data_IF_978792200057
#
_entry.id   IF_978792200057
#
_cell.length_a   1.000
_cell.length_b   1.000
_cell.length_c   1.000
_cell.angle_alpha   90.00
_cell.angle_beta   90.00
_cell.angle_gamma   90.00
#
_symmetry.space_group_name_H-M   'P 1'
#
loop_
_entity.id
_entity.type
_entity.pdbx_description
1 polymer ?
#
# COMPACT_ATOMS: atom_id res chain seq x y z
N UNK A 1 5.20 -8.29 -24.43
CA UNK A 1 4.63 -9.38 -23.49
C UNK A 1 3.20 -9.62 -23.71
N UNK A 2 3.31 -10.96 -22.94
CA UNK A 2 1.51 -11.43 -22.65
C UNK A 2 0.95 -10.55 -21.37
N UNK A 3 -0.30 -10.69 -21.80
CA UNK A 3 -1.13 -10.28 -20.55
C UNK A 3 -0.83 -10.93 -18.98
N UNK A 4 -0.75 -10.96 -17.91
CA UNK A 4 -0.63 -11.47 -16.72
C UNK A 4 -1.63 -12.46 -16.35
N UNK A 5 -1.94 -13.47 -15.80
CA UNK A 5 -2.70 -14.02 -15.31
C UNK A 5 -3.12 -13.69 -13.85
N UNK A 6 -3.98 -13.06 -13.35
CA UNK A 6 -3.91 -13.09 -11.87
C UNK A 6 -4.77 -14.34 -11.18
N UNK A 7 -4.20 -14.40 -9.93
CA UNK A 7 -4.65 -15.76 -9.03
C UNK A 7 -5.92 -15.81 -9.13
N UNK A 8 -6.47 -14.59 -9.47
CA UNK A 8 -8.06 -15.25 -9.48
C UNK A 8 -8.72 -15.92 -11.14
N UNK A 9 -7.82 -15.83 -12.10
CA UNK A 9 -8.12 -16.12 -13.01
C UNK A 9 -7.60 -17.09 -13.19
N UNK A 10 -6.21 -17.75 -12.41
CA UNK A 10 -5.97 -19.11 -12.60
C UNK A 10 -7.29 -19.93 -11.69
N UNK A 11 -7.82 -19.18 -10.21
CA UNK A 11 -8.73 -19.54 -9.83
C UNK A 11 -9.77 -20.09 -10.34
N UNK A 12 -10.05 -19.50 -11.44
CA UNK A 12 -11.80 -19.37 -12.27
C UNK A 12 -11.30 -20.96 -13.10
N UNK A 13 -10.28 -21.15 -13.17
CA UNK A 13 -10.15 -22.20 -14.57
C UNK A 13 -9.51 -23.86 -13.28
N UNK A 14 -9.21 -23.57 -12.35
CA UNK A 14 -9.37 -24.66 -11.04
C UNK A 14 -10.01 -24.82 -9.88
N UNK A 15 -11.07 -24.27 -10.34
CA UNK A 15 -11.68 -24.01 -8.74
C UNK A 15 -12.39 -25.51 -8.24
N UNK A 16 -12.87 -26.39 -8.73
CA UNK A 16 -13.71 -27.58 -8.76
C UNK A 16 -12.77 -28.43 -7.33
N UNK A 17 -11.84 -28.23 -7.31
CA UNK A 17 -11.15 -29.61 -6.14
C UNK A 17 -11.79 -28.52 -4.92
N UNK A 18 -12.08 -27.08 -4.75
CA UNK A 18 -12.49 -26.53 -3.25
C UNK A 18 -14.24 -27.36 -3.09
N UNK A 19 -14.12 -27.68 -1.72
CA UNK A 19 -15.58 -28.03 -1.12
C UNK A 19 -15.62 -27.33 -0.09
N UNK A 20 -17.27 -27.74 0.42
CA UNK A 20 -17.22 -26.55 1.49
C UNK A 20 -17.97 -25.44 1.00
N UNK A 21 -18.09 -24.95 1.94
CA UNK A 21 -18.02 -23.22 2.14
C UNK A 21 -16.54 -22.35 1.92
N UNK A 22 -17.08 -21.09 1.51
CA UNK A 22 -16.04 -20.26 1.35
C UNK A 22 -16.58 -19.15 1.24
N UNK A 23 -15.43 -18.28 1.46
CA UNK A 23 -15.81 -16.56 2.05
C UNK A 23 -14.48 -16.04 1.30
N UNK A 24 -14.81 -14.67 1.00
CA UNK A 24 -13.54 -13.81 0.29
C UNK A 24 -13.59 -12.72 1.26
N UNK A 25 -12.22 -12.17 0.93
CA UNK A 25 -11.74 -11.34 1.13
C UNK A 25 -11.46 -10.27 0.11
N UNK A 26 -11.89 -9.31 -0.12
CA UNK A 26 -11.63 -8.65 -1.31
C UNK A 26 -12.24 -7.05 -1.03
N UNK A 27 -11.86 -6.27 -2.20
CA UNK A 27 -12.45 -4.97 -2.38
C UNK A 27 -12.53 -4.49 -3.47
N UNK A 28 -12.90 -3.11 -3.90
CA UNK A 28 -13.39 -2.41 -5.46
C UNK A 28 -12.59 -3.12 -6.19
N UNK A 29 -10.76 -3.04 -6.21
CA UNK A 29 -10.09 -3.41 -7.61
C UNK A 29 -9.66 -5.05 -6.99
N UNK A 30 -10.47 -5.52 -6.43
CA UNK A 30 -10.38 -7.28 -6.89
C UNK A 30 -11.47 -7.40 -8.07
N UNK A 31 -10.55 -7.13 -9.34
CA UNK A 31 -11.26 -7.60 -10.64
C UNK A 31 -10.03 -8.83 -11.12
N UNK A 32 -10.99 -9.22 -12.46
CA UNK A 32 -10.62 -10.34 -13.59
C UNK A 32 -9.97 -9.03 -14.55
N UNK A 33 -9.18 -9.87 -15.66
CA UNK A 33 -9.51 -8.60 -17.35
C UNK A 33 -10.34 -8.32 -17.73
N UNK A 34 -11.35 -9.02 -17.49
CA UNK A 34 -12.69 -8.18 -17.82
C UNK A 34 -13.49 -7.00 -17.29
N UNK A 35 -12.16 -7.09 -15.98
CA UNK A 35 -13.26 -5.89 -15.43
C UNK A 35 -14.23 -6.79 -14.46
N UNK A 36 -14.78 -7.87 -14.17
CA UNK A 36 -15.88 -8.46 -13.61
C UNK A 36 -14.89 -8.75 -11.98
N UNK A 37 -16.13 -8.44 -11.15
CA UNK A 37 -15.70 -8.15 -9.34
C UNK A 37 -15.70 -9.46 -8.98
N UNK A 38 -14.64 -10.17 -8.19
CA UNK A 38 -14.32 -11.39 -7.87
C UNK A 38 -15.43 -11.71 -6.99
N UNK A 39 -15.99 -11.06 -6.47
CA UNK A 39 -17.77 -11.46 -5.72
C UNK A 39 -18.54 -11.89 -6.76
N UNK A 40 -18.83 -11.80 -8.05
CA UNK A 40 -19.19 -12.48 -9.04
C UNK A 40 -18.79 -13.60 -9.48
N UNK A 41 -17.57 -13.17 -9.54
CA UNK A 41 -17.13 -14.38 -10.24
C UNK A 41 -17.04 -15.63 -9.22
N UNK A 42 -16.75 -15.27 -7.50
CA UNK A 42 -17.24 -16.50 -6.51
C UNK A 42 -18.89 -17.34 -6.69
N UNK A 43 -19.45 -16.21 -6.93
CA UNK A 43 -21.04 -16.28 -6.74
C UNK A 43 -21.38 -17.59 -7.87
N UNK A 44 -20.21 -17.19 -9.43
CA UNK A 44 -20.77 -18.34 -10.47
C UNK A 44 -19.89 -19.83 -10.22
N UNK A 45 -18.77 -19.30 -9.44
CA UNK A 45 -18.07 -21.03 -9.30
C UNK A 45 -18.75 -21.87 -8.25
N UNK A 46 -18.77 -21.06 -7.05
CA UNK A 46 -19.50 -21.88 -6.11
C UNK A 46 -20.91 -21.72 -5.39
N UNK A 47 -22.04 -20.45 -6.12
CA UNK A 47 -23.18 -20.54 -6.09
C UNK A 47 -23.47 -20.26 -4.82
N UNK A 48 -23.91 -21.62 -3.83
CA UNK A 48 -24.88 -21.07 -2.78
C UNK A 48 -23.40 -21.59 -1.62
N UNK A 49 -22.10 -22.51 -1.88
CA UNK A 49 -20.91 -21.89 -0.80
C UNK A 49 -20.77 -20.97 -0.40
N UNK A 50 -20.69 -19.88 -1.53
CA UNK A 50 -20.15 -18.90 -1.00
C UNK A 50 -21.05 -17.73 -0.44
N UNK A 51 -20.19 -17.72 0.77
CA UNK A 51 -21.12 -17.47 2.44
C UNK A 51 -21.16 -16.26 3.17
N UNK A 52 -20.03 -15.59 2.96
CA UNK A 52 -19.08 -14.70 3.79
C UNK A 52 -18.48 -13.91 2.97
N UNK A 53 -18.65 -12.73 2.88
CA UNK A 53 -17.13 -12.00 2.67
C UNK A 53 -17.01 -10.63 3.22
N UNK A 54 -15.59 -10.18 3.22
CA UNK A 54 -14.90 -9.26 3.99
C UNK A 54 -14.11 -8.45 3.25
N UNK A 55 -14.29 -6.90 3.90
CA UNK A 55 -13.81 -6.02 3.52
C UNK A 55 -12.53 -5.23 4.12
N UNK A 56 -11.58 -4.61 3.64
CA UNK A 56 -10.27 -4.38 4.67
C UNK A 56 -10.42 -2.54 4.97
N UNK A 57 -9.83 -2.22 5.28
CA UNK A 57 -9.72 -0.24 5.21
C UNK A 57 -10.55 -0.16 3.71
N UNK A 58 -10.81 0.93 3.85
CA UNK A 58 -11.65 1.44 2.95
C UNK A 58 -12.97 0.73 2.65
N UNK A 59 -13.16 -0.49 2.93
CA UNK A 59 -14.59 -1.12 3.18
C UNK A 59 -14.18 -1.93 1.43
N UNK A 60 -15.19 -3.06 1.80
CA UNK A 60 -15.53 -3.76 0.64
C UNK A 60 -16.06 -2.43 -0.94
N UNK A 61 -16.54 -1.98 -0.50
CA UNK A 61 -17.28 -1.35 -1.83
C UNK A 61 -15.90 -0.02 -1.95
N UNK A 62 -15.22 -0.03 -1.08
CA UNK A 62 -14.07 1.66 -1.43
C UNK A 62 -14.67 3.18 -1.32
N UNK A 63 -15.58 3.28 -0.79
CA UNK A 63 -16.47 4.39 -0.66
C UNK A 63 -16.47 5.33 0.82
N UNK A 64 -15.38 4.47 1.42
CA UNK A 64 -14.61 5.42 2.56
C UNK A 64 -13.34 6.52 1.98
N UNK A 65 -13.57 7.60 1.94
CA UNK A 65 -13.05 8.81 1.15
C UNK A 65 -11.17 8.69 2.00
N UNK A 66 -11.37 9.03 3.16
CA UNK A 66 -10.59 9.38 3.72
C UNK A 66 -10.07 8.12 4.77
N UNK A 67 -8.43 8.21 5.20
CA UNK A 67 -7.85 7.27 6.03
C UNK A 67 -9.02 7.45 7.76
N UNK A 68 -8.65 6.17 8.51
CA UNK A 68 -9.27 6.70 9.64
C UNK A 68 -10.94 6.90 9.29
N UNK A 69 -11.64 6.31 8.64
CA UNK A 69 -12.56 6.16 8.60
C UNK A 69 -13.64 4.70 8.34
N UNK A 70 -14.24 4.18 9.50
CA UNK A 70 -14.52 2.99 9.61
C UNK A 70 -15.65 2.82 8.49
N UNK A 71 -16.00 1.25 8.57
CA UNK A 71 -17.21 1.02 7.91
C UNK A 71 -18.01 -0.04 8.32
N UNK A 72 -19.18 -0.26 8.51
CA UNK A 72 -19.93 -0.88 8.81
C UNK A 72 -20.40 -2.36 8.16
N UNK A 73 -20.57 -3.37 9.51
CA UNK A 73 -20.88 -4.42 8.67
C UNK A 73 -22.68 -4.09 7.43
N UNK A 74 -22.98 -5.39 7.01
CA UNK A 74 -23.86 -5.06 5.93
C UNK A 74 -24.16 -6.29 5.15
N UNK A 75 -25.33 -6.87 4.87
CA UNK A 75 -26.18 -7.68 3.98
C UNK A 75 -25.96 -7.47 2.49
N UNK A 76 -25.10 -7.78 1.66
CA UNK A 76 -25.00 -7.31 0.22
C UNK A 76 -26.42 -7.40 -0.06
N UNK A 77 -26.94 -6.30 -0.81
CA UNK A 77 -28.25 -6.22 -1.04
C UNK A 77 -27.99 -7.33 -2.89
N UNK A 78 -27.87 -7.46 -3.26
CA UNK A 78 -27.29 -8.82 -4.35
C UNK A 78 -26.94 -10.12 -4.12
N UNK A 79 -25.66 -10.11 -3.42
CA UNK A 79 -25.08 -11.46 -2.99
C UNK A 79 -26.35 -11.98 -1.93
N UNK A 80 -27.20 -11.33 -1.29
CA UNK A 80 -27.63 -11.82 0.19
C UNK A 80 -27.03 -12.48 1.51
N UNK A 81 -25.88 -11.40 1.20
CA UNK A 81 -24.35 -12.87 2.10
C UNK A 81 -24.06 -11.61 2.70
N UNK A 82 -23.98 -12.10 4.35
CA UNK A 82 -22.92 -11.09 4.88
C UNK A 82 -21.65 -10.49 4.87
N UNK A 83 -21.47 -9.13 5.10
CA UNK A 83 -20.22 -8.19 4.49
C UNK A 83 -19.90 -7.86 5.84
N UNK A 84 -18.63 -8.50 5.98
CA UNK A 84 -17.86 -8.25 7.77
C UNK A 84 -16.85 -7.36 7.33
N UNK A 85 -16.92 -5.83 7.82
CA UNK A 85 -15.38 -4.56 7.89
C UNK A 85 -14.64 -5.26 8.76
N UNK A 86 -13.29 -5.09 8.32
CA UNK A 86 -12.10 -5.69 8.76
C UNK A 86 -11.18 -4.17 9.40
N UNK A 87 -12.13 -3.05 9.08
CA UNK A 87 -11.58 -2.14 9.69
C UNK A 87 -12.54 -1.06 10.05
N UNK A 88 -14.01 -2.11 11.27
CA UNK A 88 -14.75 -0.93 11.97
C UNK A 88 -14.12 -1.59 13.88
N UNK A 89 -14.65 -2.06 14.81
CA UNK A 89 -14.97 -2.68 15.50
C UNK A 89 -13.82 -2.85 15.63
N UNK A 90 -13.48 -3.59 14.78
CA UNK A 90 -11.91 -4.71 14.86
C UNK A 90 -11.33 -4.58 13.46
N UNK A 91 -10.11 -4.74 13.44
CA UNK A 91 -9.10 -5.05 12.36
C UNK A 91 -8.70 -6.62 11.78
N UNK A 92 -9.17 -7.44 13.08
CA UNK A 92 -8.87 -8.78 13.14
C UNK A 92 -10.66 -9.67 12.96
N UNK A 93 -10.89 -10.50 11.84
CA UNK A 93 -12.41 -11.20 11.69
C UNK A 93 -11.94 -11.80 13.58
N UNK A 94 -13.48 -11.44 14.25
CA UNK A 94 -14.01 -12.69 14.97
C UNK A 94 -14.15 -13.75 14.92
N UNK A 95 -14.78 -14.84 15.93
CA UNK A 95 -14.66 -16.18 15.76
C UNK A 95 -15.78 -16.75 14.77
N UNK A 96 -16.61 -15.78 16.15
CA UNK A 96 -18.51 -15.52 14.95
C UNK A 96 -18.61 -15.42 13.63
N UNK A 97 -17.58 -14.44 12.89
CA UNK A 97 -17.27 -13.81 11.51
C UNK A 97 -16.78 -15.53 11.04
N UNK A 98 -15.76 -15.99 11.45
CA UNK A 98 -15.03 -17.35 10.84
C UNK A 98 -16.03 -18.77 10.93
N UNK A 99 -16.93 -18.61 11.62
CA UNK A 99 -17.63 -19.69 11.95
C UNK A 99 -18.37 -20.24 10.72
N UNK A 100 -18.38 -21.91 10.41
CA UNK A 100 -18.87 -22.16 8.45
C UNK A 100 -18.14 -21.86 7.99
N UNK A 101 -17.08 -21.57 8.07
CA UNK A 101 -16.20 -21.63 5.97
C UNK A 101 -14.69 -22.47 6.81
N UNK A 102 -15.12 -23.05 5.31
CA UNK A 102 -13.61 -24.77 5.15
C UNK A 102 -12.94 -23.52 4.62
N UNK A 103 -13.12 -22.59 3.43
CA UNK A 103 -11.88 -21.99 2.46
C UNK A 103 -11.84 -20.25 2.45
N UNK A 104 -10.84 -19.83 3.05
CA UNK A 104 -11.28 -18.04 3.35
C UNK A 104 -9.92 -17.62 1.97
N UNK A 105 -10.69 -17.49 0.35
CA UNK A 105 -9.73 -16.61 -0.19
C UNK A 105 -9.51 -15.27 0.18
N UNK A 106 -8.28 -14.89 0.19
CA UNK A 106 -7.54 -13.49 -0.18
C UNK A 106 -7.61 -13.56 -1.63
N UNK A 107 -8.50 -11.82 -2.15
CA UNK A 107 -8.06 -11.01 -3.44
C UNK A 107 -8.08 -9.50 -3.12
N UNK A 108 -6.74 -9.15 -2.36
CA UNK A 108 -6.54 -7.66 -2.95
C UNK A 108 -5.45 -7.40 -3.66
N UNK A 109 -6.08 -6.31 -4.58
CA UNK A 109 -5.01 -5.14 -5.25
C UNK A 109 -4.08 -4.57 -4.03
N UNK A 110 -2.49 -4.42 -3.95
CA UNK A 110 -1.57 -3.75 -3.06
C UNK A 110 -0.89 -3.04 -3.64
N UNK A 111 0.06 -2.17 -2.94
CA UNK A 111 0.89 -0.79 -4.01
C UNK A 111 2.28 -1.21 -3.29
N UNK A 112 2.82 -2.30 -3.12
CA UNK A 112 4.13 -2.52 -2.86
C UNK A 112 4.55 -1.48 -1.55
N UNK A 113 3.37 -0.89 -0.82
CA UNK A 113 4.61 0.28 0.26
C UNK A 113 4.15 -0.23 1.26
N UNK A 114 4.75 -0.16 2.46
CA UNK A 114 4.74 -0.61 3.99
C UNK A 114 3.58 -0.05 4.81
N UNK A 115 3.05 1.37 4.11
CA UNK A 115 1.98 2.38 5.10
C UNK A 115 0.45 1.50 4.35
N UNK A 116 0.59 1.01 3.09
CA UNK A 116 -0.64 0.69 2.66
C UNK A 116 -1.08 -0.58 3.47
N UNK A 117 -2.07 -0.69 4.10
CA UNK A 117 -2.69 -1.64 5.16
C UNK A 117 -3.29 -2.95 4.96
N UNK A 118 -3.59 -3.32 3.43
CA UNK A 118 -3.86 -4.62 3.01
C UNK A 118 -2.96 -5.59 3.33
N UNK A 119 -1.81 -5.67 2.90
CA UNK A 119 -0.99 -6.80 3.31
C UNK A 119 -0.96 -7.36 4.96
N UNK A 120 -1.27 -6.22 6.03
CA UNK A 120 -1.52 -6.32 7.30
C UNK A 120 -2.88 -7.16 8.07
N UNK A 121 -3.95 -6.67 6.93
CA UNK A 121 -5.41 -7.39 7.37
C UNK A 121 -5.29 -8.55 7.11
N UNK A 122 -4.37 -9.17 5.80
CA UNK A 122 -3.78 -10.25 5.42
C UNK A 122 -3.38 -11.16 6.20
N UNK A 123 -1.98 -10.50 7.04
CA UNK A 123 -1.01 -11.35 8.29
C UNK A 123 -1.86 -11.16 9.81
N UNK A 124 -2.87 -10.23 10.08
CA UNK A 124 -4.05 -10.81 10.96
C UNK A 124 -4.71 -11.71 10.36
N UNK A 125 -5.43 -11.72 9.48
CA UNK A 125 -6.37 -13.11 9.25
C UNK A 125 -5.37 -13.94 9.36
N UNK A 126 -3.90 -14.21 8.87
CA UNK A 126 -3.32 -15.47 9.09
C UNK A 126 -2.88 -15.87 10.73
N UNK A 127 -2.61 -14.67 11.16
CA UNK A 127 -2.31 -15.01 12.73
C UNK A 127 -3.67 -15.63 13.55
N UNK A 128 -4.95 -15.02 13.00
CA UNK A 128 -6.02 -15.62 13.94
C UNK A 128 -6.46 -17.13 13.24
N UNK A 129 -6.22 -17.27 12.01
CA UNK A 129 -6.39 -18.40 11.51
C UNK A 129 -5.26 -19.58 11.81
N UNK A 130 -4.66 -19.37 12.65
CA UNK A 130 -3.12 -20.08 12.75
C UNK A 130 -3.34 -21.61 13.17
N UNK A 131 -4.26 -21.62 14.16
CA UNK A 131 -4.69 -23.10 14.72
C UNK A 131 -6.28 -23.41 14.41
N UNK A 132 -6.92 -23.08 13.09
CA UNK A 132 -7.64 -23.36 12.78
C UNK A 132 -7.89 -23.98 11.88
N UNK A 133 -9.09 -25.25 11.64
CA UNK A 133 -9.33 -25.96 10.24
C UNK A 133 -10.22 -24.93 9.16
N UNK A 134 -9.27 -23.66 8.68
CA UNK A 134 -9.39 -23.40 7.65
C UNK A 134 -8.80 -22.92 6.76
N UNK A 135 -8.62 -23.51 5.31
CA UNK A 135 -7.78 -22.96 4.11
C UNK A 135 -7.57 -21.47 3.89
N UNK A 136 -6.54 -20.84 4.43
CA UNK A 136 -6.24 -19.77 3.48
C UNK A 136 -5.74 -19.50 2.05
N UNK A 137 -6.14 -19.22 1.43
CA UNK A 137 -5.91 -19.39 0.09
C UNK A 137 -5.46 -17.76 -0.81
N UNK A 138 -4.19 -17.06 -0.85
CA UNK A 138 -4.13 -15.77 -1.20
C UNK A 138 -3.90 -16.11 -3.04
N UNK A 139 -5.17 -15.33 -3.63
CA UNK A 139 -5.25 -15.15 -5.16
C UNK A 139 -4.24 -14.00 -4.97
N UNK A 140 -2.85 -14.32 -5.61
CA UNK A 140 -2.34 -13.44 -5.73
C UNK A 140 -2.23 -12.51 -6.85
N UNK A 141 -1.36 -11.30 -6.72
CA UNK A 141 -1.72 -10.08 -7.39
C UNK A 141 -0.36 -9.21 -7.59
N UNK A 142 -0.35 -8.54 -8.71
CA UNK A 142 1.18 -7.84 -9.06
C UNK A 142 1.19 -6.63 -8.20
N UNK A 143 2.44 -6.56 -8.20
CA UNK A 143 3.06 -5.42 -7.03
C UNK A 143 3.39 -4.56 -8.06
N UNK A 144 2.25 -3.43 -7.93
CA UNK A 144 2.06 -2.05 -9.24
C UNK A 144 4.32 -1.37 -9.05
N UNK A 145 4.78 -1.73 -8.18
CA UNK A 145 6.08 -1.42 -7.94
C UNK A 145 6.91 -1.73 -8.54
N UNK A 146 6.92 -3.06 -9.18
CA UNK A 146 7.66 -4.00 -9.23
C UNK A 146 8.13 -5.07 -8.32
N UNK A 147 8.51 -6.15 -8.54
CA UNK A 147 8.75 -7.23 -7.33
C UNK A 147 10.88 -7.32 -6.99
N UNK A 148 11.59 -6.50 -7.75
CA UNK A 148 12.66 -6.13 -7.79
C UNK A 148 13.39 -5.10 -6.88
N UNK A 149 12.95 -4.06 -6.68
CA UNK A 149 13.50 -2.67 -6.19
C UNK A 149 12.92 -3.12 -4.56
N UNK A 150 14.00 -2.95 -3.85
CA UNK A 150 13.51 -2.40 -2.55
C UNK A 150 13.67 -1.20 -1.98
N UNK A 151 13.76 -0.30 -1.27
CA UNK A 151 14.39 0.54 -0.76
C UNK A 151 13.21 1.29 0.84
N UNK A 152 13.78 2.37 1.08
CA UNK A 152 13.41 2.49 2.70
C UNK A 152 14.03 2.10 4.06
N UNK A 153 14.10 2.21 5.04
CA UNK A 153 14.73 2.10 6.00
C UNK A 153 13.44 1.04 6.20
N UNK A 154 14.48 -0.13 7.52
CA UNK A 154 13.18 -1.23 8.17
C UNK A 154 12.60 -0.44 9.44
N UNK A 155 11.19 -0.87 9.45
CA UNK A 155 10.12 -0.18 10.60
C UNK A 155 11.29 -0.82 11.77
N UNK A 156 11.49 -0.42 12.80
CA UNK A 156 11.54 -0.47 14.42
C UNK A 156 10.55 -0.54 15.13
N UNK A 157 9.90 -2.18 15.39
CA UNK A 157 8.85 -2.34 16.17
C UNK A 157 8.36 -1.54 17.11
N UNK A 158 9.42 -0.75 17.68
CA UNK A 158 8.88 0.65 18.55
C UNK A 158 7.71 1.17 18.06
N UNK A 159 7.91 1.19 16.44
CA UNK A 159 6.86 2.29 15.97
C UNK A 159 5.75 1.64 15.15
N UNK A 160 5.76 0.28 15.83
CA UNK A 160 4.65 -0.83 15.16
C UNK A 160 3.37 -0.53 15.22
N UNK A 161 3.05 -0.52 14.27
CA UNK A 161 1.09 0.29 14.07
C UNK A 161 0.13 -0.55 13.08
N UNK A 162 -0.85 -0.31 12.63
CA UNK A 162 -1.75 -0.50 11.77
C UNK A 162 -1.05 -0.31 10.42
N UNK A 163 -0.46 0.75 10.38
CA UNK A 163 0.35 1.18 9.16
C UNK A 163 1.64 0.82 8.77
N UNK A 164 2.42 -0.20 9.86
CA UNK A 164 3.52 -0.42 9.96
C UNK A 164 3.55 -1.44 10.99
N UNK A 165 3.35 -3.04 10.49
CA UNK A 165 3.65 -4.40 11.48
C UNK A 165 4.43 -4.80 11.06
N UNK A 166 5.11 -4.96 10.15
CA UNK A 166 5.98 -6.20 10.09
C UNK A 166 7.64 -5.41 9.76
N UNK A 167 8.73 -5.83 10.41
CA UNK A 167 9.82 -4.82 9.80
C UNK A 167 10.51 -5.55 8.11
N UNK A 168 10.11 -4.74 7.87
CA UNK A 168 10.24 -4.35 6.33
C UNK A 168 10.28 -3.04 5.81
N UNK A 169 11.04 -2.98 4.44
CA UNK A 169 11.42 -1.53 4.43
C UNK A 169 10.19 -1.12 3.62
N UNK A 170 10.19 0.71 3.24
CA UNK A 170 9.17 1.02 2.64
C UNK A 170 8.62 0.74 1.02
N UNK A 171 9.37 0.45 0.26
CA UNK A 171 9.25 -0.27 -0.76
C UNK A 171 9.83 -1.83 -0.54
N UNK A 172 8.88 -2.75 -0.14
CA UNK A 172 9.13 -4.33 0.07
C UNK A 172 9.42 -5.12 -0.92
N UNK A 173 9.26 -4.74 -2.23
CA UNK A 173 9.62 -5.75 -3.48
C UNK A 173 8.51 -7.12 -3.63
N UNK A 174 7.80 -7.22 -2.74
CA UNK A 174 7.30 -8.83 -2.81
C UNK A 174 5.34 -8.18 -2.95
N UNK A 175 5.05 -9.48 -3.74
CA UNK A 175 3.51 -9.40 -4.19
C UNK A 175 2.96 -10.17 -2.67
N UNK A 176 1.78 -10.35 -2.19
CA UNK A 176 0.51 -10.04 -1.60
C UNK A 176 1.13 -11.43 -1.11
N UNK A 177 0.71 -12.21 -1.99
CA UNK A 177 1.29 -14.10 -1.95
C UNK A 177 2.73 -14.41 -1.45
N UNK A 178 3.76 -12.93 -1.53
CA UNK A 178 4.86 -13.46 -0.78
C UNK A 178 5.11 -12.98 0.66
N UNK A 179 4.15 -11.82 0.64
CA UNK A 179 3.95 -11.32 2.34
C UNK A 179 3.33 -12.63 3.03
N UNK A 180 2.38 -12.99 2.36
CA UNK A 180 2.20 -14.34 3.08
C UNK A 180 2.66 -15.05 3.43
N UNK A 181 3.71 -15.98 2.85
CA UNK A 181 5.05 -16.72 2.80
C UNK A 181 5.60 -16.33 3.81
N UNK A 182 6.48 -14.51 3.97
CA UNK A 182 7.47 -13.97 4.68
C UNK A 182 6.51 -14.19 5.94
N UNK A 183 5.31 -13.38 6.53
CA UNK A 183 4.43 -14.01 7.88
C UNK A 183 4.51 -15.36 7.98
N UNK A 184 4.54 -16.55 7.92
CA UNK A 184 4.23 -18.00 7.94
C UNK A 184 5.83 -17.99 8.37
N UNK A 185 6.64 -17.87 7.89
CA UNK A 185 7.96 -18.02 8.04
C UNK A 185 9.25 -17.25 9.18
N UNK A 186 8.70 -16.09 9.12
CA UNK A 186 9.19 -15.54 9.96
C UNK A 186 8.67 -14.38 10.95
N UNK A 187 7.32 -14.08 10.88
CA UNK A 187 6.66 -13.13 12.01
C UNK A 187 5.63 -14.05 12.82
N UNK A 188 5.13 -14.78 12.79
CA UNK A 188 4.10 -15.60 13.11
C UNK A 188 4.97 -16.96 14.08
N UNK A 189 4.02 -17.54 15.03
CA UNK A 189 4.56 -18.19 15.98
C UNK A 189 3.37 -19.52 15.41
N UNK A 190 2.86 -19.50 14.99
CA UNK A 190 1.18 -20.22 14.55
C UNK A 190 0.98 -20.37 13.11
N UNK A 191 1.44 -21.28 12.32
CA UNK A 191 1.38 -21.33 11.01
C UNK A 191 -0.42 -21.92 10.26
N UNK A 192 -0.59 -20.48 9.80
CA UNK A 192 -2.28 -20.98 9.28
C UNK A 192 -2.18 -22.02 8.09
N UNK A 193 -3.35 -22.68 7.97
CA UNK A 193 -3.34 -23.36 6.58
C UNK A 193 -3.37 -22.94 5.40
N UNK A 194 -2.51 -22.44 4.96
CA UNK A 194 -1.92 -20.88 3.47
C UNK A 194 -1.47 -21.94 2.46
N UNK A 195 -2.27 -21.47 1.51
CA UNK A 195 -2.17 -21.97 0.34
C UNK A 195 -1.86 -20.32 -0.86
N UNK A 196 -0.75 -20.36 -1.47
CA UNK A 196 -1.08 -19.49 -2.69
C UNK A 196 -1.40 -19.49 -3.91
N UNK A 197 -2.18 -19.15 -4.50
CA UNK A 197 -2.39 -19.09 -5.91
C UNK A 197 -1.76 -18.38 -6.43
N UNK A 198 -0.67 -18.51 -7.24
CA UNK A 198 0.29 -18.27 -8.03
C UNK A 198 -0.31 -17.05 -9.29
N UNK A 199 0.03 -16.41 -10.00
CA UNK A 199 -0.09 -15.33 -10.76
C UNK A 199 0.61 -16.58 -12.09
N UNK A 200 0.45 -16.31 -13.52
CA UNK A 200 1.15 -16.89 -14.45
C UNK A 200 1.77 -15.34 -15.61
N UNK A 201 2.83 -15.39 -16.11
CA UNK A 201 3.23 -14.65 -16.61
C UNK A 201 4.18 -13.11 -15.81
N UNK A 202 3.54 -13.48 -15.07
CA UNK A 202 4.17 -12.06 -14.23
C UNK A 202 5.95 -12.23 -13.87
N UNK A 203 6.65 -11.11 -14.04
CA UNK A 203 7.86 -11.03 -13.85
C UNK A 203 8.30 -9.72 -12.88
N UNK A 204 9.19 -9.93 -12.09
CA UNK A 204 9.71 -8.75 -11.11
C UNK A 204 9.73 -7.62 -11.34
N UNK A 205 10.53 -7.72 -12.84
CA UNK A 205 10.77 -6.27 -13.18
C UNK A 205 9.99 -5.58 -13.96
N UNK A 206 8.62 -6.00 -13.81
CA UNK A 206 7.07 -5.41 -14.31
C UNK A 206 6.71 -4.70 -13.43
N UNK A 207 6.68 -3.37 -14.09
CA UNK A 207 5.35 -2.35 -13.27
C UNK A 207 4.03 -2.49 -13.55
N UNK A 208 3.03 -1.79 -12.77
CA UNK A 208 1.67 -2.52 -13.13
C UNK A 208 1.28 -2.06 -15.05
N UNK A 209 1.80 -1.28 -15.49
CA UNK A 209 1.41 -1.60 -16.98
C UNK A 209 2.19 -2.61 -18.02
N UNK A 210 3.14 -2.78 -17.36
CA UNK A 210 3.81 -4.06 -18.25
C UNK A 210 2.57 -5.38 -18.15
N UNK A 211 1.97 -5.69 -16.94
CA UNK A 211 1.04 -6.40 -16.94
C UNK A 211 -0.50 -6.76 -17.86
N UNK A 212 -0.58 -5.42 -18.35
CA UNK A 212 -1.82 -4.92 -19.21
C UNK A 212 -3.09 -5.40 -18.47
N UNK A 213 -3.12 -5.21 -17.48
CA UNK A 213 -4.28 -5.58 -16.63
C UNK A 213 -4.99 -4.43 -16.57
N UNK A 214 -6.12 -4.21 -16.13
CA UNK A 214 -6.86 -2.61 -16.26
C UNK A 214 -6.30 -2.23 -14.42
N UNK A 215 -6.54 -1.07 -14.42
CA UNK A 215 -5.99 -0.37 -13.44
C UNK A 215 -7.32 -0.13 -12.50
N UNK A 216 -7.77 -0.74 -11.32
CA UNK A 216 -8.91 -0.06 -10.63
C UNK A 216 -8.38 0.73 -9.73
N UNK A 217 -9.01 1.81 -9.01
CA UNK A 217 -8.35 2.52 -7.92
C UNK A 217 -8.51 1.54 -6.52
N UNK A 218 -7.96 1.04 -6.00
CA UNK A 218 -7.44 0.19 -4.67
C UNK A 218 -7.74 1.33 -3.47
N UNK A 219 -7.60 2.24 -3.24
CA UNK A 219 -8.69 3.70 -2.53
C UNK A 219 -8.82 4.28 -3.47
N UNK A 220 -10.22 5.45 -3.14
CA UNK A 220 -10.37 6.50 -3.34
C UNK A 220 -9.38 7.53 -3.89
N UNK A 221 -8.06 7.84 -2.89
CA UNK A 221 -7.05 8.91 -3.38
C UNK A 221 -6.10 7.99 -4.55
N UNK A 222 -5.85 6.83 -4.35
CA UNK A 222 -4.87 6.43 -5.91
C UNK A 222 -5.53 5.58 -6.84
N UNK A 223 -6.35 6.50 -7.48
CA UNK A 223 -6.86 6.56 -8.91
C UNK A 223 -6.33 5.81 -9.93
N UNK A 224 -5.02 6.19 -10.18
CA UNK A 224 -4.09 6.07 -11.02
C UNK A 224 -2.86 5.11 -10.53
N UNK A 225 -2.19 4.23 -11.38
CA UNK A 225 -0.84 3.05 -11.25
C UNK A 225 0.18 4.14 -11.60
N UNK A 226 -0.27 5.21 -12.24
CA UNK A 226 1.01 6.17 -12.07
C UNK A 226 1.11 6.40 -10.19
N UNK A 227 0.08 7.00 -9.56
CA UNK A 227 0.05 7.44 -8.22
C UNK A 227 0.39 6.33 -7.23
N UNK A 228 0.53 5.10 -7.78
CA UNK A 228 1.01 3.68 -6.82
C UNK A 228 2.59 4.18 -7.07
N UNK A 229 3.20 4.63 -7.94
CA UNK A 229 4.66 5.03 -7.87
C UNK A 229 4.93 6.42 -7.19
N UNK A 230 4.50 6.91 -7.13
CA UNK A 230 4.46 8.36 -6.09
C UNK A 230 4.08 8.08 -4.94
N UNK A 231 3.48 7.38 -4.47
CA UNK A 231 2.89 7.08 -3.32
C UNK A 231 3.78 7.22 -1.89
N UNK A 232 5.07 6.14 -1.82
CA UNK A 232 5.79 5.62 -1.17
C UNK A 232 6.73 7.38 -0.42
N UNK A 233 6.62 8.15 -1.95
CA UNK A 233 7.40 9.82 -1.64
C UNK A 233 5.97 10.40 -0.61
N UNK A 234 4.76 10.58 -1.45
CA UNK A 234 3.91 11.49 -0.67
C UNK A 234 2.99 11.08 0.23
N UNK A 235 2.97 9.56 0.68
CA UNK A 235 2.23 9.38 1.70
C UNK A 235 3.31 9.90 3.31
N UNK A 236 4.23 10.35 3.17
CA UNK A 236 5.03 10.64 4.34
C UNK A 236 4.12 11.96 4.86
N UNK A 237 3.91 13.03 3.60
CA UNK A 237 3.52 14.31 4.10
C UNK A 237 2.02 14.21 5.36
N UNK A 238 1.47 12.96 5.08
CA UNK A 238 0.23 13.00 6.23
C UNK A 238 0.82 12.83 7.24
N UNK A 239 2.10 12.98 7.64
CA UNK A 239 2.28 13.39 8.96
C UNK A 239 2.52 14.94 9.26
N UNK A 240 2.23 15.85 8.31
CA UNK A 240 2.43 17.03 8.31
C UNK A 240 1.26 17.72 7.98
N UNK A 241 1.64 19.27 7.83
CA UNK A 241 0.58 20.13 7.40
C UNK A 241 0.67 20.09 5.86
N UNK A 242 1.36 19.74 5.25
CA UNK A 242 1.51 19.86 4.01
C UNK A 242 0.38 19.11 3.47
N UNK A 243 -0.38 19.59 2.31
CA UNK A 243 -0.99 18.70 1.62
C UNK A 243 -0.68 18.02 0.14
N UNK A 244 -1.20 16.24 0.53
CA UNK A 244 -0.42 15.01 -0.25
C UNK A 244 -1.63 15.39 -1.74
N UNK A 245 -2.15 16.55 -1.97
CA UNK A 245 -2.74 16.88 -3.23
C UNK A 245 -3.71 15.46 -3.21
N UNK A 246 -4.70 15.31 -2.04
CA UNK A 246 -5.65 14.57 -1.53
C UNK A 246 -6.70 16.06 -1.93
N UNK A 247 -8.57 16.02 -2.18
CA UNK A 247 -8.81 17.19 -2.79
C UNK A 247 -8.64 17.36 -4.07
N UNK A 248 -7.55 16.85 -4.89
CA UNK A 248 -7.19 17.14 -6.18
C UNK A 248 -7.46 16.14 -7.40
N UNK A 249 -7.56 16.69 -8.48
CA UNK A 249 -7.91 15.42 -9.83
C UNK A 249 -6.43 14.54 -10.12
N UNK A 250 -5.45 15.11 -9.00
CA UNK A 250 -4.14 14.01 -9.30
C UNK A 250 -3.92 13.76 -7.76
N UNK A 251 -4.28 13.21 -6.96
CA UNK A 251 -3.94 12.69 -5.40
C UNK A 251 -3.09 11.98 -5.49
N UNK A 252 -1.99 12.34 -4.40
CA UNK A 252 -0.73 11.28 -3.99
C UNK A 252 0.63 11.65 -5.21
N UNK A 253 0.23 12.64 -6.11
CA UNK A 253 1.08 12.97 -6.85
C UNK A 253 1.90 14.83 -7.03
N UNK A 254 0.83 14.91 -5.37
CA UNK A 254 1.27 16.60 -5.17
C UNK A 254 1.27 16.56 -4.25
N UNK A 255 2.09 17.47 -3.60
CA UNK A 255 2.27 18.21 -2.65
C UNK A 255 2.45 19.57 -2.39
N UNK A 256 2.15 20.45 -1.85
CA UNK A 256 1.99 21.44 -1.34
C UNK A 256 1.61 22.72 -0.20
N UNK A 257 1.43 23.61 -0.26
CA UNK A 257 1.12 24.68 1.49
C UNK A 257 0.04 25.57 0.71
N UNK A 258 -0.38 26.49 1.64
CA UNK A 258 -0.51 27.88 1.15
C UNK A 258 0.27 28.78 0.77
N UNK A 259 1.42 28.77 2.00
CA UNK A 259 2.30 29.56 2.36
C UNK A 259 3.74 30.23 0.95
N UNK A 260 3.40 28.70 0.06
CA UNK A 260 4.70 28.41 -0.79
C UNK A 260 4.36 29.14 -1.98
N UNK A 261 5.79 30.22 -2.61
CA UNK A 261 5.75 30.15 -4.42
C UNK A 261 6.22 29.17 -4.85
N UNK A 262 6.11 28.63 -4.96
CA UNK A 262 6.80 27.50 -5.72
C UNK A 262 7.45 27.36 -7.09
N UNK A 263 7.48 28.23 -7.60
CA UNK A 263 8.21 28.80 -9.43
C UNK A 263 9.83 28.97 -8.81
N UNK A 264 9.87 30.15 -7.93
CA UNK A 264 11.03 30.74 -7.72
C UNK A 264 12.12 29.62 -6.64
N UNK A 265 11.20 29.33 -5.95
CA UNK A 265 11.85 27.84 -5.24
C UNK A 265 12.32 26.82 -6.08
N UNK A 266 11.80 26.35 -6.90
CA UNK A 266 12.19 25.47 -7.57
C UNK A 266 13.46 26.04 -8.74
N UNK A 267 13.46 27.01 -9.38
CA UNK A 267 14.00 27.47 -10.32
C UNK A 267 15.69 27.80 -9.77
N UNK A 268 15.41 28.37 -8.43
CA UNK A 268 16.96 29.27 -8.13
C UNK A 268 17.62 28.07 -6.81
N UNK A 269 16.47 27.07 -5.96
CA UNK A 269 17.40 26.00 -4.97
C UNK A 269 16.94 24.59 -5.24
N UNK A 270 15.18 24.02 -5.24
CA UNK A 270 14.89 22.93 -5.38
C UNK A 270 15.42 21.86 -6.81
N UNK A 271 16.04 22.57 -7.72
CA UNK A 271 15.87 21.76 -9.05
C UNK A 271 17.65 21.05 -8.60
N UNK A 272 18.54 22.71 -7.93
CA UNK A 272 19.76 22.14 -8.11
C UNK A 272 20.04 21.43 -7.43
N UNK A 273 19.24 21.31 -6.22
CA UNK A 273 19.36 20.45 -4.89
C UNK A 273 19.14 18.79 -4.86
N UNK A 274 18.29 18.67 -5.86
CA UNK A 274 17.89 17.31 -6.48
C UNK A 274 18.75 16.77 -7.56
N UNK A 275 19.77 17.86 -8.18
CA UNK A 275 21.03 17.39 -9.13
C UNK A 275 22.17 17.36 -8.37
N UNK A 276 22.46 17.83 -7.47
CA UNK A 276 23.39 17.87 -6.88
C UNK A 276 23.71 16.80 -5.42
N UNK A 277 22.30 16.28 -5.52
CA UNK A 277 22.10 15.07 -4.67
C UNK A 277 22.05 13.92 -5.49
N UNK A 278 22.01 14.02 -7.02
CA UNK A 278 21.91 12.95 -7.60
C UNK A 278 20.59 12.33 -7.85
N UNK A 279 19.33 12.51 -7.59
CA UNK A 279 18.23 12.13 -7.70
C UNK A 279 18.10 12.44 -9.05
N UNK A 280 17.17 11.13 -9.71
CA UNK A 280 17.43 10.84 -10.93
C UNK A 280 15.61 9.96 -10.79
N UNK A 281 15.10 9.96 -12.26
CA UNK A 281 14.20 9.16 -12.97
C UNK A 281 12.86 10.03 -12.15
N UNK A 282 12.49 11.31 -11.88
CA UNK A 282 11.66 12.00 -11.83
C UNK A 282 11.55 13.66 -12.50
N UNK A 283 10.59 14.33 -12.40
CA UNK A 283 11.22 15.99 -12.23
C UNK A 283 9.71 16.61 -11.62
N UNK A 284 10.15 17.46 -10.81
CA UNK A 284 9.31 18.33 -9.74
C UNK A 284 8.68 19.35 -11.02
N UNK A 285 7.77 19.12 -11.11
CA UNK A 285 6.43 20.56 -11.61
C UNK A 285 6.15 21.56 -10.72
N UNK A 286 7.10 22.67 -10.74
CA UNK A 286 5.77 23.88 -10.04
C UNK A 286 4.30 24.19 -10.26
N UNK A 287 3.29 23.81 -9.61
CA UNK A 287 2.18 23.67 -9.50
C UNK A 287 1.38 25.15 -8.51
N UNK A 288 0.15 25.63 -8.89
CA UNK A 288 -0.73 26.19 -7.79
C UNK A 288 -1.76 25.49 -8.03
N UNK A 289 -2.66 25.09 -6.69
CA UNK A 289 -3.85 24.22 -6.90
C UNK A 289 -4.65 24.13 -5.74
N UNK A 290 -6.01 24.24 -5.86
CA UNK A 290 -7.29 24.29 -4.51
C UNK A 290 -7.78 22.64 -4.47
N UNK A 291 -7.45 22.34 -3.27
CA UNK A 291 -8.09 21.35 -2.79
C UNK A 291 -9.23 21.08 -2.53
N UNK A 292 -10.55 20.65 -3.08
CA UNK A 292 -12.32 20.58 -2.86
C UNK A 292 -12.19 19.68 -1.24
N UNK A 293 -11.68 19.03 -1.21
CA UNK A 293 -11.82 18.35 0.52
C UNK A 293 -10.30 17.97 0.96
N UNK A 294 -10.53 17.84 2.58
CA UNK A 294 -8.79 17.30 3.02
C UNK A 294 -8.35 18.86 3.67
N UNK A 295 -7.02 18.30 3.74
CA UNK A 295 -6.39 19.56 4.32
C UNK A 295 -6.19 21.18 3.12
N UNK A 296 -6.24 22.25 3.59
CA UNK A 296 -6.15 23.34 2.62
C UNK A 296 -7.63 23.14 1.68
N UNK A 297 -8.90 22.81 2.07
CA UNK A 297 -10.02 22.62 1.49
C UNK A 297 -10.32 24.21 0.52
N UNK A 298 -10.40 24.38 -0.26
CA UNK A 298 -10.76 25.77 -0.87
C UNK A 298 -10.13 27.20 -0.74
N UNK A 299 -8.74 26.69 -0.46
CA UNK A 299 -7.34 27.58 -0.23
C UNK A 299 -6.23 27.21 -1.41
N UNK A 300 -5.53 28.23 -1.93
CA UNK A 300 -4.68 27.74 -3.05
C UNK A 300 -3.49 27.20 -2.29
N UNK A 301 -3.02 26.61 -2.38
CA UNK A 301 -1.47 26.16 -2.41
C UNK A 301 -0.73 26.02 -3.82
N UNK A 302 0.86 26.31 -3.39
CA UNK A 302 1.60 26.11 -3.94
C UNK A 302 2.29 25.37 -3.73
N UNK A 303 3.11 23.89 -5.05
CA UNK A 303 3.05 22.96 -4.80
C UNK A 303 4.31 22.18 -5.48
N UNK A 304 4.17 21.19 -5.59
CA UNK A 304 4.90 20.05 -6.96
C UNK A 304 4.00 18.81 -7.27
N UNK A 305 4.44 19.17 -8.26
CA UNK A 305 3.91 17.43 -8.82
C UNK A 305 5.02 16.33 -9.47
N UNK A 306 4.68 15.79 -8.68
CA UNK A 306 6.30 14.55 -8.93
C UNK A 306 5.83 13.90 -10.47
N UNK A 307 6.72 13.97 -11.30
CA UNK A 307 6.64 13.30 -12.91
C UNK A 307 7.59 12.43 -12.58
N UNK A 308 7.24 10.82 -12.96
CA UNK A 308 8.14 9.48 -12.77
C UNK A 308 8.16 9.31 -14.19
N UNK A 309 9.39 9.90 -14.80
CA UNK A 309 10.24 9.90 -16.00
C UNK A 309 10.73 8.84 -16.26
N UNK A 310 11.38 7.86 -15.25
CA UNK A 310 11.61 6.60 -15.70
C UNK A 310 11.97 5.71 -14.54
N UNK A 311 11.05 4.34 -13.97
CA UNK A 311 10.51 3.90 -13.30
C UNK A 311 11.98 2.97 -12.67
N UNK A 312 12.83 2.66 -13.60
CA UNK A 312 13.82 1.84 -13.62
C UNK A 312 14.90 2.35 -12.00
N UNK A 313 15.14 3.90 -12.10
CA UNK A 313 15.85 4.44 -12.00
C UNK A 313 15.56 5.81 -10.89
N UNK A 314 13.88 5.67 -10.95
CA UNK A 314 13.02 6.52 -9.65
C UNK A 314 13.40 6.11 -8.22
N UNK A 315 13.58 6.26 -7.01
CA UNK A 315 13.55 6.16 -5.98
C UNK A 315 12.92 6.90 -5.05
N UNK A 316 11.19 6.73 -4.59
CA UNK A 316 10.28 7.44 -4.39
C UNK A 316 10.66 7.64 -2.68
N UNK A 317 10.85 6.86 -1.85
CA UNK A 317 10.66 7.21 -0.36
C UNK A 317 12.11 7.71 -0.48
N UNK A 318 13.21 7.98 -1.07
CA UNK A 318 14.51 8.87 -1.32
C UNK A 318 14.09 10.36 -1.55
N UNK A 319 13.56 10.63 -2.82
CA UNK A 319 12.89 11.51 -3.13
C UNK A 319 12.06 11.94 -2.41
N UNK A 320 10.86 11.51 -1.70
CA UNK A 320 9.83 12.00 -0.62
C UNK A 320 10.82 12.44 0.27
N UNK A 321 11.38 11.55 1.08
CA UNK A 321 12.40 12.30 2.43
C UNK A 321 13.35 13.91 1.49
N UNK A 322 13.86 13.76 0.21
CA UNK A 322 14.16 14.69 0.30
C UNK A 322 13.44 16.15 0.07
N UNK A 323 12.53 15.92 -0.68
CA UNK A 323 11.42 17.00 -0.64
C UNK A 323 11.13 17.46 0.57
N UNK A 324 10.58 16.40 1.65
CA UNK A 324 10.15 17.03 2.63
C UNK A 324 11.33 17.45 3.69
N UNK A 325 12.45 17.31 3.40
CA UNK A 325 13.74 18.03 4.15
C UNK A 325 13.89 19.49 3.22
N UNK A 326 13.74 19.67 2.23
CA UNK A 326 13.80 20.54 1.78
C UNK A 326 12.20 21.79 1.66
N UNK A 327 11.34 21.39 1.93
CA UNK A 327 9.98 21.98 2.31
C UNK A 327 9.93 22.27 3.93
N UNK A 328 10.65 21.58 4.54
CA UNK A 328 10.91 21.55 5.80
C UNK A 328 11.56 22.90 6.56
N UNK A 329 12.53 22.81 5.53
CA UNK A 329 13.83 24.69 6.05
C UNK A 329 13.14 25.89 4.82
N UNK A 330 12.33 25.46 4.00
CA UNK A 330 11.59 26.50 3.11
C UNK A 330 10.34 26.82 4.14
N UNK A 331 9.90 26.15 4.35
CA UNK A 331 8.48 27.20 4.86
C UNK A 331 9.02 27.48 6.10
N UNK A 332 10.27 27.09 6.67
CA UNK A 332 10.25 27.56 8.25
C UNK A 332 9.22 27.23 9.31
N UNK A 333 8.27 28.72 9.94
CA UNK A 333 7.49 29.10 10.54
C UNK A 333 6.28 28.63 10.29
N UNK A 334 6.28 28.27 8.92
CA UNK A 334 4.34 27.99 8.09
C UNK A 334 4.62 26.28 8.29
N UNK A 335 5.63 25.53 8.28
CA UNK A 335 5.52 23.82 8.39
C UNK A 335 5.42 23.55 10.00
N UNK A 336 4.42 22.57 9.72
CA UNK A 336 4.24 21.85 11.23
C UNK A 336 3.85 20.25 11.16
N UNK A 337 5.03 19.63 11.77
CA UNK A 337 4.63 18.19 11.99
C UNK A 337 2.84 18.42 12.67
N UNK A 338 2.27 17.30 12.23
CA UNK A 338 1.02 16.67 12.96
C UNK A 338 1.12 16.39 14.28
N UNK A 339 0.18 16.47 14.98
CA UNK A 339 0.76 15.92 16.59
C UNK A 339 -0.86 14.84 16.84
N UNK A 340 -0.15 13.84 17.60
CA UNK A 340 -1.18 12.95 17.53
C UNK A 340 -2.61 13.34 18.32
N UNK A 341 -3.56 12.38 17.85
CA UNK A 341 -3.83 11.09 17.73
C UNK A 341 -3.14 10.67 15.89
N UNK A 342 -2.33 9.29 15.73
CA UNK A 342 -2.79 8.89 13.94
C UNK A 342 -2.93 7.74 13.94
N UNK A 343 -4.25 7.17 13.39
CA UNK A 343 -4.25 5.75 13.43
C UNK A 343 -4.50 4.45 14.46
N UNK A 344 -4.96 5.31 15.25
CA UNK A 344 -5.00 5.09 16.60
C UNK A 344 -3.56 5.02 17.68
N UNK A 345 -3.01 5.41 17.46
CA UNK A 345 -2.17 5.99 18.05
C UNK A 345 -1.95 6.79 18.96
N UNK A 346 -1.83 7.54 19.77
CA UNK A 346 -2.02 8.98 20.49
C UNK A 346 -0.76 9.26 21.33
N UNK A 347 0.40 8.20 21.07
CA UNK A 347 1.37 9.27 21.78
C UNK A 347 2.99 9.40 21.05
N UNK A 348 2.70 8.46 20.09
CA UNK A 348 4.11 9.26 19.02
C UNK A 348 3.11 9.90 17.88
N UNK A 349 4.38 10.97 17.51
CA UNK A 349 4.71 11.94 16.58
C UNK A 349 4.10 10.86 14.70
N UNK A 350 2.59 11.14 14.55
CA UNK A 350 2.50 10.97 12.89
C UNK A 350 3.69 10.99 12.31
N UNK A 351 4.43 11.71 11.99
CA UNK A 351 5.98 11.83 11.19
C UNK A 351 6.53 10.44 11.48
N UNK A 352 6.96 9.62 12.88
CA UNK A 352 7.37 8.95 13.12
C UNK A 352 6.97 7.16 13.05
N UNK A 353 5.78 7.68 13.30
CA UNK A 353 4.57 6.55 13.32
C UNK A 353 4.78 5.75 11.16
N UNK A 354 4.26 7.00 10.25
CA UNK A 354 4.59 6.53 9.15
C UNK A 354 6.16 6.58 8.88
N UNK A 355 7.05 6.90 9.10
CA UNK A 355 8.40 6.54 9.13
C UNK A 355 8.94 5.45 9.43
N UNK A 356 8.59 4.76 10.82
CA UNK A 356 8.51 3.83 11.57
C UNK A 356 10.17 3.77 12.07
N UNK A 357 10.24 5.62 12.78
CA UNK A 357 11.26 5.77 13.47
C UNK A 357 11.07 7.22 13.25
N UNK A 358 11.66 7.55 14.50
CA UNK A 358 12.00 9.22 14.37
C UNK A 358 13.43 9.94 14.24
N UNK A 359 14.30 8.92 13.90
CA UNK A 359 15.51 9.07 12.60
C UNK A 359 15.52 9.92 11.83
N UNK A 360 14.51 9.57 11.46
CA UNK A 360 13.88 10.67 9.79
C UNK A 360 13.61 11.65 10.07
N UNK A 361 12.62 12.02 11.23
CA UNK A 361 12.31 13.21 11.33
C UNK A 361 13.38 14.23 12.20
N UNK A 362 13.99 13.82 12.96
CA UNK A 362 15.65 14.07 13.34
C UNK A 362 16.53 14.78 12.02
N UNK A 363 16.90 13.73 10.84
CA UNK A 363 17.19 13.85 9.75
C UNK A 363 16.76 15.25 8.95
N UNK A 364 15.52 15.12 9.20
CA UNK A 364 14.84 16.29 8.14
C UNK A 364 15.05 17.80 9.00
N UNK A 365 15.17 17.66 10.26
CA UNK A 365 15.28 18.55 11.12
C UNK A 365 16.62 19.29 11.40
N UNK A 366 17.85 18.72 10.74
CA UNK A 366 18.91 18.94 11.32
C UNK A 366 19.79 18.94 9.88
N UNK A 367 19.16 19.10 8.61
CA UNK A 367 19.35 19.09 7.22
C UNK A 367 20.25 18.23 6.74
N UNK A 368 19.88 16.76 7.80
CA UNK A 368 20.99 15.48 7.10
C UNK A 368 21.32 15.62 6.24
N UNK A 369 22.24 15.16 5.73
CA UNK A 369 23.00 14.67 4.46
C UNK A 369 22.38 13.70 3.64
N UNK A 370 22.03 13.85 2.17
CA UNK A 370 21.88 11.93 1.95
C UNK A 370 22.84 11.23 2.28
N UNK A 371 24.13 11.02 2.22
CA UNK A 371 24.68 10.00 2.83
C UNK A 371 24.15 9.41 4.01
N UNK A 372 23.68 10.63 4.63
CA UNK A 372 23.48 9.84 6.47
C UNK A 372 21.52 9.44 5.87
N UNK A 373 21.04 9.92 5.35
CA UNK A 373 20.40 9.41 4.67
C UNK A 373 19.85 7.35 4.22
N UNK A 374 21.04 7.77 3.06
CA UNK A 374 21.60 5.69 2.81
C UNK A 374 22.00 5.57 3.90
N UNK A 375 22.22 5.96 4.84
CA UNK A 375 22.95 4.80 6.01
C UNK A 375 21.49 4.21 7.01
N UNK A 376 20.91 4.99 6.89
CA UNK A 376 19.14 4.30 7.27
C UNK A 376 18.77 2.97 6.95
N UNK A 377 19.24 2.69 5.01
CA UNK A 377 18.92 1.53 4.43
C UNK A 377 19.58 0.10 5.00
N UNK A 378 19.68 -0.72 6.15
CA UNK A 378 20.00 -1.64 6.16
C UNK A 378 19.32 -2.98 5.82
N UNK A 379 19.49 -3.00 4.65
CA UNK A 379 18.21 -4.42 4.17
C UNK A 379 18.96 -5.68 3.95
N UNK A 380 20.33 -6.13 4.19
CA UNK A 380 20.23 -7.15 4.02
C UNK A 380 20.08 -8.58 4.44
N UNK A 381 19.65 -8.25 5.80
CA UNK A 381 19.02 -9.23 6.47
C UNK A 381 17.36 -9.73 5.99
N UNK A 382 16.76 -8.45 5.31
CA UNK A 382 15.29 -8.37 4.89
C UNK A 382 15.78 -9.09 3.14
N UNK A 383 16.61 -8.71 2.67
CA UNK A 383 17.25 -9.54 1.38
C UNK A 383 17.37 -10.45 0.99
N UNK A 384 17.83 -11.15 2.20
CA UNK A 384 18.27 -12.58 2.62
C UNK A 384 16.78 -13.39 2.15
N UNK A 385 15.76 -12.52 3.57
CA UNK A 385 14.17 -13.51 4.02
C UNK A 385 13.87 -13.54 2.60
N UNK A 386 14.04 -12.27 2.31
CA UNK A 386 12.72 -12.04 0.95
C UNK A 386 12.81 -12.89 -0.24
N UNK A 387 14.39 -13.49 -0.32
CA UNK A 387 14.95 -14.56 -1.08
C UNK A 387 14.36 -15.89 -1.48
N UNK A 388 13.96 -16.45 0.40
CA UNK A 388 13.07 -17.83 0.40
C UNK A 388 11.80 -17.89 -0.17
N UNK A 389 11.14 -16.92 0.31
CA UNK A 389 10.10 -16.72 0.08
C UNK A 389 9.63 -15.79 -1.18
N UNK A 390 10.38 -16.11 -2.38
CA UNK A 390 9.76 -15.43 -3.73
C UNK A 390 9.03 -16.41 -4.46
N UNK A 391 8.00 -16.24 -5.33
CA UNK A 391 7.28 -16.95 -5.70
C UNK A 391 7.50 -16.41 -7.71
N UNK A 392 8.40 -15.89 -7.52
CA UNK A 392 8.78 -15.13 -9.15
C UNK A 392 9.70 -14.67 -9.20
N UNK A 393 10.48 -15.18 -10.15
CA UNK A 393 11.53 -14.78 -10.88
C UNK A 393 13.34 -16.20 -10.64
N UNK A 394 12.66 -17.34 -10.63
CA UNK A 394 13.66 -18.61 -10.58
C UNK A 394 13.71 -18.98 -12.18
N UNK A 395 14.76 -19.08 -12.66
CA UNK A 395 15.28 -19.89 -13.80
C UNK A 395 14.50 -21.34 -13.23
N UNK A 396 13.66 -21.75 -14.40
CA UNK A 396 13.80 -23.14 -14.21
C UNK A 396 15.11 -23.88 -14.86
N UNK A 397 15.53 -24.40 -14.34
CA UNK A 397 17.07 -24.89 -14.69
C UNK A 397 16.21 -26.76 -14.83
#
# INVERSE_FOLDING_TARGET
MKRVTTGLEVLINDHGRFKGNVALLCHNASVDSQCVHAAFRFKEMFGSRFVKIFGPQHGFSTDAQDNMIETDHTMHPYFNIPVFSLYSETRIPTDEMLEGIDHLFVDLQDVGCRMYTYIYTLTLLLEKCGDRDIEILVLDRPNPLNGKDIEGNILNLEYQSFIGRHPIPVRHGMTIGEVALMHQDYWTTKKANLKVIKMRDWQREMAFEDTKLPWLLPSPNLARHESAFTFPSTVLFEGTNLSEGRGTTQPLEIVGHPKMEPFSFYANHLNAQALENKLQGFTFRPIVYIPTFHKYTDVACGGFQIHVTDKKIFKPWRVGQFLLRELYHHLGEDFEWLKPPYEYNYEKEPIDIINGTDKLRNWVEKQGSMEMLDSFEDLAAYRQQLNTVKLYGGHTI
#
